data_IF_346946179641
#
_entry.id   IF_346946179641
#
_cell.length_a   1.000
_cell.length_b   1.000
_cell.length_c   1.000
_cell.angle_alpha   90.00
_cell.angle_beta   90.00
_cell.angle_gamma   90.00
#
_symmetry.space_group_name_H-M   'P 1'
#
loop_
_entity.id
_entity.type
_entity.pdbx_description
1 polymer ?
#
# COMPACT_ATOMS: atom_id res chain seq x y z
N UNK A 1 -34.15 -3.51 62.72
CA UNK A 1 -32.46 -3.45 63.01
C UNK A 1 -31.97 -4.42 61.65
N UNK A 2 -32.78 -5.59 61.49
CA UNK A 2 -32.55 -6.27 59.96
C UNK A 2 -32.76 -6.09 58.51
N UNK A 3 -34.21 -4.69 58.46
CA UNK A 3 -34.52 -4.00 57.76
C UNK A 3 -33.53 -2.79 57.19
N UNK A 4 -33.00 -1.90 58.14
CA UNK A 4 -32.21 -0.93 58.10
C UNK A 4 -30.72 -1.57 57.71
N UNK A 5 -30.44 -2.87 57.72
CA UNK A 5 -29.19 -3.39 57.40
C UNK A 5 -29.84 -3.94 55.64
N UNK A 6 -30.19 -4.02 55.51
CA UNK A 6 -30.69 -4.56 54.02
C UNK A 6 -31.26 -3.40 53.11
N UNK A 7 -31.50 -2.50 53.76
CA UNK A 7 -31.74 -0.61 53.07
C UNK A 7 -30.10 -0.39 52.63
N UNK A 8 -29.19 -0.68 53.53
CA UNK A 8 -28.14 -0.28 53.18
C UNK A 8 -27.47 -0.59 52.60
N UNK A 9 -27.87 -2.17 52.19
CA UNK A 9 -26.80 -3.30 51.23
C UNK A 9 -27.35 -2.94 50.02
N UNK A 10 -28.90 -2.72 49.87
CA UNK A 10 -29.30 -2.71 48.43
C UNK A 10 -28.81 -1.03 47.80
N UNK A 11 -28.95 0.12 48.94
CA UNK A 11 -28.25 0.88 48.70
C UNK A 11 -27.06 0.70 47.86
N UNK A 12 -25.88 0.40 48.38
CA UNK A 12 -24.86 -0.12 48.33
C UNK A 12 -24.30 -0.78 46.93
N UNK A 13 -25.39 -1.79 47.09
CA UNK A 13 -25.36 -2.37 45.46
C UNK A 13 -26.04 -1.57 44.16
N UNK A 14 -26.53 -1.13 45.09
CA UNK A 14 -27.53 0.03 43.62
C UNK A 14 -26.39 1.00 43.50
N UNK A 15 -25.45 1.65 44.61
CA UNK A 15 -24.21 2.36 43.98
C UNK A 15 -23.14 1.98 43.08
N UNK A 16 -22.83 0.38 43.48
CA UNK A 16 -21.92 0.06 43.27
C UNK A 16 -22.21 -0.47 41.36
N UNK A 17 -23.62 -0.54 41.17
CA UNK A 17 -23.96 -1.29 39.90
C UNK A 17 -23.99 0.28 39.59
N UNK A 18 -24.11 1.15 39.60
CA UNK A 18 -24.11 2.45 38.96
C UNK A 18 -22.87 2.75 38.34
N UNK A 19 -21.85 3.03 39.25
CA UNK A 19 -20.19 3.12 38.77
C UNK A 19 -19.76 1.92 37.84
N UNK A 20 -20.21 0.70 37.91
CA UNK A 20 -20.27 -0.15 37.21
C UNK A 20 -20.69 0.13 35.62
N UNK A 21 -21.39 0.43 35.49
CA UNK A 21 -22.37 0.96 34.10
C UNK A 21 -21.58 1.91 33.74
N UNK A 22 -21.02 2.84 34.72
CA UNK A 22 -20.71 4.34 34.04
C UNK A 22 -19.14 3.75 33.93
N UNK A 23 -18.51 3.11 34.13
CA UNK A 23 -17.29 2.38 33.63
C UNK A 23 -17.48 1.76 32.56
N UNK A 24 -18.43 0.92 32.38
CA UNK A 24 -18.23 0.06 31.26
C UNK A 24 -18.67 1.51 30.03
N UNK A 25 -20.15 2.29 30.44
CA UNK A 25 -20.41 3.21 29.34
C UNK A 25 -18.86 4.18 28.99
N UNK A 26 -18.07 4.15 29.90
CA UNK A 26 -16.95 5.09 29.30
C UNK A 26 -15.56 4.15 28.43
N UNK A 27 -16.00 3.07 29.17
CA UNK A 27 -14.92 1.82 27.92
C UNK A 27 -15.30 2.11 26.85
N UNK A 28 -16.59 2.03 26.74
CA UNK A 28 -17.53 1.44 25.08
C UNK A 28 -16.93 2.86 24.75
N UNK A 29 -17.56 4.00 24.89
CA UNK A 29 -16.97 5.84 24.68
C UNK A 29 -15.66 5.38 24.06
N UNK A 30 -14.94 5.24 24.79
CA UNK A 30 -13.02 5.32 24.67
C UNK A 30 -13.14 4.08 23.23
N UNK A 31 -13.49 2.86 23.29
CA UNK A 31 -13.33 2.01 22.47
C UNK A 31 -13.64 2.41 21.15
N UNK A 32 -14.93 2.91 21.04
CA UNK A 32 -16.08 3.74 19.70
C UNK A 32 -14.81 4.54 19.42
N UNK A 33 -14.54 5.72 19.99
CA UNK A 33 -13.08 6.92 19.42
C UNK A 33 -12.15 6.17 18.83
N UNK A 34 -11.72 5.13 19.78
CA UNK A 34 -10.74 4.19 19.30
C UNK A 34 -10.98 3.80 17.65
N UNK A 35 -12.52 2.77 17.53
CA UNK A 35 -12.65 2.34 16.43
C UNK A 35 -12.82 3.55 15.31
N UNK A 36 -13.64 4.36 15.67
CA UNK A 36 -13.51 5.47 14.29
C UNK A 36 -12.36 6.14 14.11
N UNK A 37 -10.88 6.13 14.63
CA UNK A 37 -9.67 6.77 14.15
C UNK A 37 -9.09 5.57 13.64
N UNK A 38 -9.27 4.18 13.66
CA UNK A 38 -8.96 3.04 12.91
C UNK A 38 -9.59 3.05 11.97
N UNK A 39 -10.96 3.22 11.91
CA UNK A 39 -11.40 3.66 10.37
C UNK A 39 -10.78 4.26 9.46
N UNK A 40 -10.90 5.52 10.45
CA UNK A 40 -10.11 6.77 9.61
C UNK A 40 -8.71 6.62 9.16
N UNK A 41 -7.50 5.84 9.58
CA UNK A 41 -6.75 5.51 9.36
C UNK A 41 -6.70 3.97 8.21
N UNK A 42 -7.30 3.28 7.91
CA UNK A 42 -7.88 2.31 7.43
C UNK A 42 -7.91 2.52 5.78
N UNK A 43 -8.93 3.53 5.71
CA UNK A 43 -9.53 4.47 4.55
C UNK A 43 -8.39 4.94 4.02
N UNK A 44 -7.00 5.89 4.70
CA UNK A 44 -6.50 6.47 4.42
C UNK A 44 -5.17 5.49 3.76
N UNK A 45 -5.42 4.64 4.26
CA UNK A 45 -4.15 3.25 3.90
C UNK A 45 -5.06 2.89 2.40
N UNK A 46 -6.40 2.32 2.16
CA UNK A 46 -7.18 1.84 1.06
C UNK A 46 -6.82 2.99 0.20
N UNK A 47 -7.22 4.23 0.09
CA UNK A 47 -6.64 5.41 -0.85
C UNK A 47 -5.38 5.19 -1.24
N UNK A 48 -4.34 5.07 -0.40
CA UNK A 48 -2.91 5.27 -0.38
C UNK A 48 -2.71 3.76 -1.38
N UNK A 49 -3.13 2.95 -1.17
CA UNK A 49 -2.56 1.82 -2.18
C UNK A 49 -3.21 1.68 -3.03
N UNK A 50 -4.77 2.40 -3.48
CA UNK A 50 -5.22 2.07 -4.89
C UNK A 50 -4.07 3.35 -5.61
N UNK A 51 -3.59 4.53 -5.20
CA UNK A 51 -3.10 5.47 -5.81
C UNK A 51 -1.82 4.89 -5.68
N UNK A 52 -0.96 3.74 -5.29
CA UNK A 52 -0.01 3.60 -5.48
C UNK A 52 0.01 2.21 -6.63
N UNK A 53 -0.77 1.21 -6.24
CA UNK A 53 -1.47 0.59 -7.82
C UNK A 53 -1.45 1.73 -8.91
N UNK A 54 -2.27 2.85 -9.41
CA UNK A 54 -1.95 3.40 -10.36
C UNK A 54 -0.98 3.79 -10.82
N UNK A 55 -0.11 3.43 -9.73
CA UNK A 55 0.96 4.28 -9.76
C UNK A 55 2.38 3.54 -10.82
N UNK A 56 2.11 2.10 -9.99
CA UNK A 56 2.49 0.86 -9.85
C UNK A 56 2.32 0.65 -11.65
N UNK A 57 0.84 0.25 -11.91
CA UNK A 57 0.81 0.11 -13.49
C UNK A 57 1.04 0.83 -14.41
N UNK A 58 1.15 2.25 -14.19
CA UNK A 58 1.54 3.07 -14.90
C UNK A 58 3.18 3.17 -15.35
N UNK A 59 4.03 2.89 -14.35
CA UNK A 59 5.51 2.65 -14.56
C UNK A 59 5.40 1.14 -15.13
N UNK A 60 4.44 0.42 -14.98
CA UNK A 60 4.71 -1.35 -15.90
C UNK A 60 4.75 -1.07 -17.19
N UNK A 61 3.51 -0.21 -17.90
CA UNK A 61 3.56 0.14 -19.15
C UNK A 61 4.41 1.27 -19.65
N UNK A 62 5.23 2.08 -18.92
CA UNK A 62 6.11 2.67 -19.39
C UNK A 62 7.21 2.01 -19.22
N UNK A 63 7.62 1.05 -18.39
CA UNK A 63 8.68 -0.33 -18.68
C UNK A 63 8.52 -1.13 -19.89
N UNK A 64 7.02 -1.49 -20.37
CA UNK A 64 7.11 -1.92 -21.43
C UNK A 64 7.40 -1.24 -22.52
N UNK A 65 6.54 -0.53 -22.48
CA UNK A 65 7.45 0.66 -23.50
C UNK A 65 8.55 0.71 -23.91
N UNK A 66 9.51 1.27 -23.18
CA UNK A 66 11.18 1.19 -22.94
C UNK A 66 11.72 -0.44 -23.14
N UNK A 67 11.23 -1.18 -23.18
CA UNK A 67 11.82 -2.30 -23.24
C UNK A 67 11.60 -2.64 -24.86
N UNK A 68 10.32 -2.41 -25.38
CA UNK A 68 9.69 -2.78 -26.48
C UNK A 68 10.94 -1.70 -27.65
N UNK A 69 11.26 -0.48 -27.02
CA UNK A 69 11.96 0.75 -27.91
C UNK A 69 13.58 0.11 -27.70
N UNK A 70 13.78 -0.67 -26.66
CA UNK A 70 15.19 -0.77 -26.75
C UNK A 70 15.61 -2.00 -27.54
N UNK A 71 14.22 -3.06 -27.38
CA UNK A 71 14.34 -4.30 -28.23
C UNK A 71 14.38 -3.62 -29.83
N UNK A 72 13.52 -2.80 -30.25
CA UNK A 72 14.08 -2.16 -31.97
C UNK A 72 14.77 -1.72 -31.89
N UNK A 73 15.57 -0.46 -31.02
CA UNK A 73 17.25 0.17 -31.38
C UNK A 73 18.11 -1.65 -31.63
N UNK A 74 17.75 -2.59 -30.38
CA UNK A 74 18.97 -3.46 -30.28
C UNK A 74 18.88 -4.38 -31.71
N UNK A 75 17.79 -4.33 -32.78
CA UNK A 75 17.62 -5.48 -33.91
C UNK A 75 17.60 -3.92 -34.89
N UNK A 76 18.05 -2.72 -34.71
CA UNK A 76 18.17 -1.89 -35.91
C UNK A 76 20.04 -1.96 -35.79
N UNK A 77 20.48 -1.86 -34.80
CA UNK A 77 21.69 -2.04 -34.12
C UNK A 77 22.31 -3.41 -35.30
N UNK A 78 22.09 -4.30 -34.78
CA UNK A 78 21.94 -5.94 -35.19
C UNK A 78 22.37 -5.82 -36.56
N UNK A 79 21.29 -5.69 -37.30
CA UNK A 79 20.62 -5.40 -38.64
C UNK A 79 22.12 -4.69 -39.41
N UNK A 80 22.24 -3.65 -38.48
CA UNK A 80 23.42 -2.53 -39.41
C UNK A 80 25.08 -2.88 -39.37
N UNK A 81 25.35 -3.80 -38.36
CA UNK A 81 26.56 -4.17 -37.51
C UNK A 81 27.30 -5.05 -38.64
N UNK A 82 26.76 -6.34 -39.20
CA UNK A 82 27.09 -7.27 -40.36
C UNK A 82 27.26 -6.40 -41.54
N UNK A 83 26.34 -5.62 -41.84
CA UNK A 83 26.23 -4.48 -43.17
C UNK A 83 27.31 -3.91 -42.94
N UNK A 84 27.55 -3.33 -41.70
CA UNK A 84 29.12 -2.35 -41.98
C UNK A 84 30.42 -3.17 -41.76
N UNK A 85 30.26 -4.32 -40.96
CA UNK A 85 31.24 -5.10 -41.22
C UNK A 85 31.64 -5.55 -42.48
N UNK A 86 30.57 -5.81 -43.25
CA UNK A 86 30.61 -6.21 -44.78
C UNK A 86 31.41 -5.30 -45.71
N UNK A 87 31.23 -4.05 -45.59
CA UNK A 87 31.61 -2.46 -45.87
C UNK A 87 33.14 -2.58 -45.84
N UNK A 88 33.16 -2.77 -45.03
CA UNK A 88 34.62 -2.65 -43.75
C UNK A 88 35.52 -3.62 -44.78
N UNK A 89 35.56 -4.83 -45.01
CA UNK A 89 36.19 -5.57 -45.55
C UNK A 89 36.03 -5.58 -47.03
N UNK A 90 35.10 -5.33 -47.74
CA UNK A 90 34.98 -5.16 -49.00
C UNK A 90 35.90 -3.94 -49.42
N UNK A 91 35.86 -2.54 -48.81
CA UNK A 91 36.78 -1.56 -48.88
C UNK A 91 38.10 -1.54 -48.75
N UNK A 92 38.38 -2.46 -47.85
CA UNK A 92 39.80 -2.70 -47.71
C UNK A 92 40.60 -3.49 -47.86
N UNK A 93 40.65 -3.73 -49.01
CA UNK A 93 40.98 -4.74 -49.60
C UNK A 93 42.65 -3.98 -49.82
N UNK A 94 42.88 -4.74 -49.99
CA UNK A 94 43.82 -5.04 -49.84
C UNK A 94 44.70 -4.52 -50.30
N UNK A 95 45.20 -4.08 -50.60
CA UNK A 95 45.64 -3.51 -50.96
C UNK A 95 46.73 -3.52 -50.58
N UNK A 96 46.87 -3.61 -50.39
CA UNK A 96 48.06 -4.15 -49.65
C UNK A 96 48.72 -4.89 -50.82
N UNK A 97 48.73 -4.79 -51.05
CA UNK A 97 49.18 -5.56 -51.60
C UNK A 97 50.27 -5.42 -51.99
#
# INVERSE_FOLDING_TARGET
MAATILEKTMTENSSNQKVDMTQMQSQLDTANAYIEELQMKVAFQEHTIEALNEALSSQQKQLDDIAFKVRHVIDRVKSIEPSNIAKQSEETPPPHY
#
